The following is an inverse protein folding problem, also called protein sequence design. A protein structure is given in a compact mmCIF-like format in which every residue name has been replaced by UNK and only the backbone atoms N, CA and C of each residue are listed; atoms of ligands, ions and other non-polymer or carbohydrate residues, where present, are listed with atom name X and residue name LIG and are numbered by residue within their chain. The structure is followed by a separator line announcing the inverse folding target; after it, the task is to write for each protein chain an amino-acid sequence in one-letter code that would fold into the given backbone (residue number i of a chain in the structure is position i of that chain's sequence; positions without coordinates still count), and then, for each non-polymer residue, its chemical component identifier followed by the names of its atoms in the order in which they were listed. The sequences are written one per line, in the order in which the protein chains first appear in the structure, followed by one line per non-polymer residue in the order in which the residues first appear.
data_IF_321933763511
#
_entry.id   IF_321933763511
#
_cell.length_a   1.000
_cell.length_b   1.000
_cell.length_c   1.000
_cell.angle_alpha   90.00
_cell.angle_beta   90.00
_cell.angle_gamma   90.00
#
_symmetry.space_group_name_H-M   'P 1'
#
loop_
_entity.id
_entity.type
_entity.pdbx_description
1 polymer ?
#
# COMPACT_ATOMS: atom_id res chain seq x y z
N UNK A 1 -11.85 -49.71 1.70
CA UNK A 1 -12.31 -48.80 2.84
C UNK A 1 -11.32 -47.76 3.42
N UNK A 2 -10.53 -47.66 3.34
CA UNK A 2 -9.85 -46.84 3.64
C UNK A 2 -9.12 -45.65 2.92
N UNK A 3 -8.89 -46.17 1.49
CA UNK A 3 -8.76 -45.16 0.21
C UNK A 3 -9.81 -43.66 0.42
N UNK A 4 -11.01 -43.95 0.15
CA UNK A 4 -12.19 -42.69 0.08
C UNK A 4 -11.56 -42.05 1.28
N UNK A 5 -11.28 -41.94 2.64
CA UNK A 5 -11.03 -41.57 3.79
C UNK A 5 -9.87 -40.63 2.97
N UNK A 6 -9.02 -40.88 2.69
CA UNK A 6 -7.55 -40.76 2.35
C UNK A 6 -7.85 -39.86 1.21
N UNK A 7 -8.20 -39.48 0.39
CA UNK A 7 -8.51 -39.10 -0.63
C UNK A 7 -9.13 -37.95 -0.49
N UNK A 8 -10.86 -37.59 0.78
CA UNK A 8 -10.94 -36.82 0.85
C UNK A 8 -10.40 -35.62 2.00
N UNK A 9 -9.27 -36.27 2.56
CA UNK A 9 -8.41 -35.09 3.97
C UNK A 9 -7.41 -34.67 2.51
N UNK A 10 -6.68 -35.53 1.66
CA UNK A 10 -6.05 -34.57 0.75
C UNK A 10 -6.81 -33.40 -0.17
N UNK A 11 -7.87 -33.56 -0.65
CA UNK A 11 -8.59 -32.80 -1.07
C UNK A 11 -8.92 -31.50 -0.24
N UNK A 12 -9.45 -31.68 0.73
CA UNK A 12 -9.66 -30.47 1.89
C UNK A 12 -8.24 -29.56 2.35
N UNK A 13 -7.37 -30.14 2.45
CA UNK A 13 -5.90 -29.44 2.42
C UNK A 13 -5.00 -28.73 1.00
N UNK A 14 -5.73 -29.32 0.08
CA UNK A 14 -5.50 -28.59 -1.48
C UNK A 14 -6.30 -27.17 -1.48
N UNK A 15 -7.44 -27.28 -0.78
CA UNK A 15 -8.16 -26.23 -1.27
C UNK A 15 -8.04 -24.77 -0.11
N UNK A 16 -7.33 -25.61 1.31
CA UNK A 16 -7.00 -24.63 2.32
C UNK A 16 -5.97 -23.72 1.73
N UNK A 17 -4.95 -24.35 1.35
CA UNK A 17 -3.81 -23.66 0.46
C UNK A 17 -3.52 -22.66 -0.56
N UNK A 18 -5.06 -22.80 -1.39
CA UNK A 18 -5.40 -22.19 -2.41
C UNK A 18 -6.31 -20.78 -1.41
N UNK A 19 -6.80 -21.39 -0.81
CA UNK A 19 -7.29 -20.05 -0.48
C UNK A 19 -6.43 -18.91 0.20
N UNK A 20 -5.41 -19.27 0.87
CA UNK A 20 -4.58 -18.67 1.71
C UNK A 20 -3.77 -17.90 0.47
N UNK A 21 -3.43 -18.71 -0.62
CA UNK A 21 -2.64 -17.72 -1.59
C UNK A 21 -3.20 -16.74 -2.14
N UNK A 22 -4.83 -16.80 -2.61
CA UNK A 22 -5.51 -15.98 -3.02
C UNK A 22 -5.91 -14.44 -2.29
N UNK A 23 -6.14 -15.02 -1.30
CA UNK A 23 -5.91 -14.05 0.30
C UNK A 23 -4.79 -13.07 0.49
N UNK A 24 -3.60 -13.50 0.02
CA UNK A 24 -2.55 -12.51 -0.10
C UNK A 24 -2.78 -11.87 -1.29
N UNK A 25 -3.12 -12.21 -2.66
CA UNK A 25 -3.04 -11.70 -3.48
C UNK A 25 -3.97 -10.58 -3.72
N UNK A 26 -5.20 -10.47 -3.03
CA UNK A 26 -6.09 -9.83 -3.10
C UNK A 26 -5.99 -8.31 -1.97
N UNK A 27 -4.90 -8.58 -1.75
CA UNK A 27 -4.83 -7.16 -0.49
C UNK A 27 -5.19 -5.70 -1.53
N UNK A 28 -6.13 -5.05 -1.42
CA UNK A 28 -6.36 -3.60 -1.99
C UNK A 28 -5.09 -2.97 -2.10
N UNK A 29 -4.09 -3.06 -1.38
CA UNK A 29 -3.16 -2.05 -1.39
C UNK A 29 -2.00 -2.44 -1.99
N UNK A 30 -1.89 -3.44 -2.35
CA UNK A 30 -0.43 -4.08 -2.68
C UNK A 30 -0.81 -4.00 -4.08
N UNK A 31 1.03 -3.57 -4.46
CA UNK A 31 1.07 -3.06 -6.19
C UNK A 31 1.79 -1.82 -5.95
N UNK A 32 1.94 -1.48 -6.97
CA UNK A 32 2.89 -0.08 -7.37
C UNK A 32 2.04 1.26 -7.64
N UNK A 33 1.77 1.95 -6.97
CA UNK A 33 1.07 3.22 -7.03
C UNK A 33 2.01 4.65 -7.82
N UNK A 34 1.47 5.34 -9.03
CA UNK A 34 1.65 6.51 -9.12
C UNK A 34 1.18 7.53 -9.41
N UNK A 35 1.80 8.54 -9.68
CA UNK A 35 0.96 9.73 -9.44
C UNK A 35 1.50 11.02 -9.46
N UNK A 36 1.28 12.04 -7.99
CA UNK A 36 1.62 13.70 -7.88
C UNK A 36 1.33 13.63 -6.39
N UNK A 37 1.92 14.73 -6.12
CA UNK A 37 1.94 15.35 -4.92
C UNK A 37 2.22 16.58 -4.81
N UNK A 38 1.57 17.38 -3.81
CA UNK A 38 2.12 18.71 -3.60
C UNK A 38 1.56 19.76 -2.85
N UNK A 39 2.32 21.14 -2.24
CA UNK A 39 1.12 22.03 -1.90
C UNK A 39 0.31 22.68 -2.32
N UNK A 40 0.66 22.77 -3.44
CA UNK A 40 -0.59 23.54 -4.43
C UNK A 40 -0.63 22.96 -6.29
N UNK A 41 -1.17 24.00 -6.67
CA UNK A 41 -1.50 23.21 -8.05
C UNK A 41 -0.57 23.15 -9.60
N UNK A 42 0.39 24.55 -8.80
CA UNK A 42 1.82 24.63 -9.41
C UNK A 42 3.21 23.69 -8.61
N UNK A 43 2.92 23.65 -8.24
CA UNK A 43 4.02 22.54 -7.78
C UNK A 43 3.89 21.00 -7.23
N UNK A 44 4.08 20.56 -8.03
CA UNK A 44 3.52 18.57 -8.08
C UNK A 44 5.04 18.15 -8.22
N UNK A 45 5.05 17.40 -7.53
CA UNK A 45 5.84 16.26 -7.33
C UNK A 45 5.48 14.84 -7.64
N UNK A 46 6.40 14.29 -8.49
CA UNK A 46 6.72 12.53 -8.86
C UNK A 46 6.25 11.67 -7.69
N UNK A 47 5.49 10.83 -7.63
CA UNK A 47 4.93 9.95 -6.38
C UNK A 47 5.28 8.38 -6.93
N UNK A 48 5.82 7.60 -6.49
CA UNK A 48 5.77 6.27 -6.70
C UNK A 48 5.56 5.96 -5.39
N UNK A 49 4.54 4.92 -5.06
CA UNK A 49 4.61 4.23 -3.89
C UNK A 49 5.24 2.47 -4.22
N UNK A 50 5.54 1.26 -3.81
CA UNK A 50 5.25 0.35 -3.82
C UNK A 50 5.09 -0.41 -2.33
N UNK A 51 4.05 -0.94 -2.36
CA UNK A 51 3.18 -1.65 -1.35
C UNK A 51 2.96 -2.65 -1.09
N UNK A 52 3.39 -3.48 -0.41
CA UNK A 52 3.55 -4.62 -0.13
C UNK A 52 2.50 -4.97 1.43
N UNK A 53 2.19 -6.45 1.19
CA UNK A 53 1.17 -6.75 2.53
C UNK A 53 2.05 -8.26 2.79
N UNK A 54 2.22 -8.76 4.10
CA UNK A 54 3.22 -9.93 4.42
C UNK A 54 2.43 -11.29 4.90
N UNK A 55 0.89 -11.06 5.03
CA UNK A 55 -0.36 -11.87 5.46
C UNK A 55 -0.71 -11.04 7.06
N UNK A 56 0.13 -9.67 7.76
CA UNK A 56 -0.23 -9.38 8.57
C UNK A 56 -0.07 -7.81 8.59
N UNK A 57 1.09 -7.49 7.79
CA UNK A 57 1.70 -6.03 7.93
C UNK A 57 1.68 -5.39 6.51
N UNK A 58 1.28 -4.13 6.31
CA UNK A 58 1.51 -3.76 5.01
C UNK A 58 2.98 -3.02 5.15
N UNK A 59 3.85 -3.37 4.34
CA UNK A 59 4.56 -2.37 4.05
C UNK A 59 5.21 -1.86 3.04
N UNK A 60 6.65 -0.86 2.77
CA UNK A 60 7.14 -0.68 1.14
C UNK A 60 8.08 0.22 1.78
N UNK A 61 7.82 1.41 0.18
CA UNK A 61 8.52 2.50 0.11
C UNK A 61 8.24 3.16 -0.93
N UNK A 62 8.07 4.39 0.21
CA UNK A 62 8.14 5.61 -0.98
C UNK A 62 9.18 5.88 -1.63
N UNK A 63 8.55 6.35 -3.17
CA UNK A 63 9.78 6.80 -3.80
C UNK A 63 11.13 6.17 -3.70
N UNK A 64 11.45 4.80 -4.18
CA UNK A 64 12.13 3.96 -4.46
C UNK A 64 12.87 4.72 -4.94
N UNK A 65 14.67 4.86 -5.02
CA UNK A 65 16.13 5.38 -5.78
C UNK A 65 16.58 6.15 -4.31
N UNK A 66 17.79 7.26 -5.05
CA UNK A 66 18.34 7.63 -4.26
C UNK A 66 18.10 8.23 -2.96
N UNK A 67 16.96 8.37 -2.49
CA UNK A 67 16.30 8.92 -1.26
C UNK A 67 14.74 8.36 -1.03
N UNK A 68 14.83 6.81 -0.63
CA UNK A 68 13.45 6.16 -0.42
C UNK A 68 13.25 6.23 1.10
N UNK A 69 12.03 6.38 0.92
CA UNK A 69 11.16 6.33 2.22
C UNK A 69 11.21 5.09 2.93
N UNK A 70 11.38 4.47 3.37
CA UNK A 70 10.74 2.93 4.18
C UNK A 70 9.82 3.55 4.67
N UNK A 71 8.39 3.08 4.56
CA UNK A 71 7.38 2.74 5.32
C UNK A 71 7.54 1.75 6.57
N UNK A 72 7.44 2.72 7.82
CA UNK A 72 7.72 2.13 9.14
C UNK A 72 5.86 2.09 9.63
N UNK A 73 4.73 2.44 9.55
CA UNK A 73 3.70 2.21 9.80
C UNK A 73 2.62 2.40 8.41
N UNK A 74 1.54 1.28 8.53
CA UNK A 74 0.42 1.52 7.59
C UNK A 74 -0.29 1.14 7.89
N UNK A 75 -1.64 1.62 7.89
CA UNK A 75 -2.94 1.20 8.54
C UNK A 75 -4.20 1.43 6.82
N UNK A 76 -4.80 0.27 6.94
CA UNK A 76 -6.06 0.58 6.21
C UNK A 76 -7.20 0.13 6.93
N UNK A 77 -8.35 1.47 6.91
CA UNK A 77 -9.65 1.09 7.36
C UNK A 77 -10.70 0.27 6.38
N UNK A 78 -11.03 -1.14 6.59
CA UNK A 78 -12.20 -1.53 5.59
C UNK A 78 -13.47 -0.60 5.37
N UNK A 79 -13.96 -0.17 6.77
CA UNK A 79 -14.98 0.30 6.02
C UNK A 79 -14.88 1.67 5.45
N UNK A 80 -14.09 2.66 5.71
CA UNK A 80 -14.15 4.04 4.80
C UNK A 80 -12.96 3.88 4.04
N UNK A 81 -12.02 2.82 3.49
CA UNK A 81 -11.04 2.61 2.60
C UNK A 81 -10.13 3.36 3.08
N UNK A 82 -9.91 4.10 4.18
CA UNK A 82 -9.04 4.96 4.63
C UNK A 82 -7.53 4.08 4.98
N UNK A 83 -6.56 4.75 4.51
CA UNK A 83 -5.01 4.35 4.53
C UNK A 83 -4.28 5.53 4.75
N UNK A 84 -3.60 5.01 5.94
CA UNK A 84 -2.40 5.83 6.77
C UNK A 84 -1.33 5.11 6.46
N UNK A 85 -0.46 5.99 5.76
CA UNK A 85 1.42 5.68 5.79
C UNK A 85 1.93 6.59 6.30
N UNK A 86 3.14 6.29 7.20
CA UNK A 86 4.01 6.74 7.54
C UNK A 86 5.69 6.34 7.74
N UNK A 87 6.34 7.31 7.76
CA UNK A 87 7.74 6.76 7.43
C UNK A 87 8.45 8.01 7.61
N UNK A 88 10.05 8.25 7.29
CA UNK A 88 10.96 8.88 7.72
C UNK A 88 12.27 8.68 6.84
N UNK A 89 12.60 9.70 6.46
CA UNK A 89 14.48 9.82 6.00
C UNK A 89 15.32 10.96 6.41
N UNK A 90 16.79 10.75 6.43
CA UNK A 90 17.45 12.23 6.72
C UNK A 90 17.59 12.93 5.43
N UNK A 91 17.53 13.68 5.62
CA UNK A 91 18.09 14.80 4.33
C UNK A 91 19.54 14.89 4.37
N UNK A 92 20.18 15.33 3.62
CA UNK A 92 21.41 15.86 3.31
C UNK A 92 22.45 16.28 4.39
N UNK A 93 21.65 17.18 5.73
CA UNK A 93 21.83 17.93 6.32
C UNK A 93 22.12 16.93 7.53
N UNK A 94 21.88 15.66 7.64
CA UNK A 94 20.93 14.93 9.11
C UNK A 94 19.76 15.15 9.55
N UNK A 95 19.10 15.84 8.99
CA UNK A 95 17.90 16.02 9.59
C UNK A 95 16.57 15.14 9.33
N UNK A 96 15.38 14.47 10.22
CA UNK A 96 14.96 13.75 10.10
C UNK A 96 13.44 14.56 9.18
N UNK A 97 13.54 13.81 8.25
CA UNK A 97 12.18 14.33 7.43
C UNK A 97 10.64 13.45 7.35
N UNK A 98 9.93 13.89 8.67
CA UNK A 98 8.62 13.56 8.56
C UNK A 98 7.65 13.22 8.16
N UNK A 99 7.18 11.87 7.06
CA UNK A 99 6.10 11.69 6.22
C UNK A 99 4.91 10.88 7.22
N UNK A 100 3.84 11.56 6.53
CA UNK A 100 2.18 11.51 6.94
C UNK A 100 1.42 11.62 6.04
N UNK A 101 0.99 10.46 5.78
CA UNK A 101 0.12 10.64 4.09
C UNK A 101 -0.76 9.74 4.68
N UNK A 102 -2.51 10.89 4.08
CA UNK A 102 -4.03 9.93 4.59
C UNK A 102 -4.29 9.96 3.70
N UNK A 103 -4.93 8.88 2.80
CA UNK A 103 -5.81 9.25 1.92
C UNK A 103 -7.05 7.83 1.98
N UNK A 104 -7.82 8.13 0.89
CA UNK A 104 -8.82 7.12 0.70
C UNK A 104 -8.74 6.54 -0.77
N UNK A 105 -9.34 5.34 -0.75
CA UNK A 105 -9.26 4.14 -1.91
C UNK A 105 -10.29 4.28 -2.75
N UNK A 106 -10.62 4.28 -3.90
CA UNK A 106 -11.48 4.65 -4.57
C UNK A 106 -11.42 3.25 -5.53
N UNK A 107 -12.75 3.22 -6.23
CA UNK A 107 -12.67 1.83 -7.31
C UNK A 107 -12.18 0.92 -6.88
N UNK A 108 -12.23 0.09 -5.73
CA UNK A 108 -11.92 -0.51 -4.96
C UNK A 108 -11.63 -2.30 -5.44
N UNK A 109 -12.77 -2.16 -6.10
CA UNK A 109 -13.35 -3.32 -7.29
C UNK A 109 -12.95 -3.68 -8.16
N UNK A 110 -12.29 -2.33 -8.89
CA UNK A 110 -11.65 -2.48 -9.96
C UNK A 110 -10.42 -1.92 -10.39
N UNK A 111 -9.49 -2.87 -10.07
CA UNK A 111 -8.40 -3.06 -10.13
C UNK A 111 -7.17 -1.96 -11.37
N UNK A 112 -8.16 -1.89 -12.55
CA UNK A 112 -7.53 -1.37 -13.63
C UNK A 112 -7.98 0.74 -13.18
N UNK A 113 -8.56 0.61 -12.29
CA UNK A 113 -9.42 2.14 -12.07
C UNK A 113 -8.88 2.68 -10.66
N UNK A 114 -8.42 1.60 -10.26
CA UNK A 114 -7.98 1.90 -8.68
C UNK A 114 -7.22 3.02 -8.42
N UNK A 115 -7.48 3.97 -7.33
CA UNK A 115 -7.07 5.14 -7.08
C UNK A 115 -6.65 5.49 -5.92
N UNK A 116 -5.87 6.38 -5.28
CA UNK A 116 -6.01 6.99 -4.24
C UNK A 116 -5.72 8.30 -4.26
N UNK A 117 -6.28 9.11 -3.06
CA UNK A 117 -6.16 10.34 -2.74
C UNK A 117 -6.23 11.23 -1.30
N UNK A 118 -5.62 12.16 -1.19
CA UNK A 118 -5.66 12.56 0.15
C UNK A 118 -4.81 13.84 0.25
N UNK A 119 -4.52 13.80 1.83
CA UNK A 119 -3.31 14.49 2.37
C UNK A 119 -2.36 14.37 2.16
N UNK A 120 -1.12 14.87 1.89
CA UNK A 120 0.51 14.13 2.43
C UNK A 120 0.85 15.55 2.87
N UNK A 121 1.27 14.88 4.36
CA UNK A 121 2.37 15.89 5.05
C UNK A 121 3.99 15.42 4.71
N UNK A 122 4.53 15.89 4.25
CA UNK A 122 6.16 16.10 4.41
C UNK A 122 7.03 16.95 4.90
N UNK A 123 7.41 16.93 6.03
CA UNK A 123 8.38 18.13 6.80
C UNK A 123 7.00 18.86 7.20
N UNK A 124 7.59 20.05 7.28
CA UNK A 124 6.80 21.19 7.34
C UNK A 124 5.40 21.75 6.27
N UNK A 125 6.31 20.50 5.22
CA UNK A 125 5.01 21.33 3.94
C UNK A 125 3.14 20.17 3.82
N UNK A 126 2.46 20.70 3.52
CA UNK A 126 1.40 20.11 3.73
C UNK A 126 0.65 20.21 2.37
N UNK A 127 0.37 19.38 1.73
CA UNK A 127 -0.37 19.57 0.48
C UNK A 127 -1.41 18.36 0.13
N UNK A 128 -1.62 18.06 -1.07
CA UNK A 128 -2.37 16.83 -1.68
C UNK A 128 -2.04 16.01 -2.36
N UNK A 129 -2.32 14.51 -2.44
CA UNK A 129 -1.56 13.92 -3.53
C UNK A 129 -3.32 13.14 -4.57
N UNK A 130 -2.35 12.11 -5.05
CA UNK A 130 -3.54 11.21 -6.21
C UNK A 130 -2.43 10.78 -6.71
N UNK A 131 -2.90 9.33 -6.35
CA UNK A 131 -1.94 8.41 -7.36
C UNK A 131 -2.69 7.07 -7.83
N UNK A 132 -2.90 6.47 -8.97
CA UNK A 132 -3.30 4.97 -9.32
C UNK A 132 -2.43 3.86 -9.05
N UNK A 133 -3.48 2.64 -9.11
CA UNK A 133 -2.42 1.59 -9.54
C UNK A 133 -2.29 0.92 -10.67
N UNK A 134 -1.15 0.41 -10.79
CA UNK A 134 -0.46 0.16 -11.89
C UNK A 134 -0.52 -0.90 -12.37
#
# INVERSE_FOLDING_TARGET
MQMPVRVATVTALFVGLLGTAVAQHGHPLVGTWSGYWGPNAEERNRVLLLLEYDGERIGGIINPGPNPVPITNATLDAPTWTVVLEGSREDADGNTIEYHIEGRIENVTSPSERSMSGEWVQGNVVGDFSVTLN
#
